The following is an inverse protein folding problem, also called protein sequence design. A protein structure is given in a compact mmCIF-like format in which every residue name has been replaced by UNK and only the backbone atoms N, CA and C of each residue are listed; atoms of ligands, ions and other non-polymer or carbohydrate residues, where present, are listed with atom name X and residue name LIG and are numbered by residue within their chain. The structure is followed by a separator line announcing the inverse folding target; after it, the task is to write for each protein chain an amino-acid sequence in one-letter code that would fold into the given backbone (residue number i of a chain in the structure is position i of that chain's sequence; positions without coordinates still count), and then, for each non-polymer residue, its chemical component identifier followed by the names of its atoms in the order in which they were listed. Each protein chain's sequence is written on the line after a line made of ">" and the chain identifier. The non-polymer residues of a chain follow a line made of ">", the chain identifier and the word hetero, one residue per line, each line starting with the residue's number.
data_IF_878737742147
#
_entry.id   IF_878737742147
#
_cell.length_a   1.000
_cell.length_b   1.000
_cell.length_c   1.000
_cell.angle_alpha   90.00
_cell.angle_beta   90.00
_cell.angle_gamma   90.00
#
_symmetry.space_group_name_H-M   'P 1'
#
loop_
_entity.id
_entity.type
_entity.pdbx_description
1 polymer ?
#
# COMPACT_ATOMS: atom_id res chain seq x y z
N UNK A 1 2.26 9.73 -20.73
CA UNK A 1 2.78 11.15 -19.70
C UNK A 1 1.74 10.58 -18.57
N UNK A 2 2.10 10.19 -17.47
CA UNK A 2 1.21 10.52 -16.23
C UNK A 2 0.92 11.42 -15.76
N UNK A 3 -0.27 12.10 -16.02
CA UNK A 3 -0.59 13.46 -15.88
C UNK A 3 -0.70 13.81 -14.31
N UNK A 4 -1.26 13.05 -13.37
CA UNK A 4 -1.39 13.25 -12.20
C UNK A 4 -0.10 12.86 -11.04
N UNK A 5 0.29 13.82 -10.33
CA UNK A 5 0.94 13.23 -9.04
C UNK A 5 0.84 12.79 -8.13
N UNK A 6 -0.56 12.63 -7.80
CA UNK A 6 -1.03 11.99 -6.87
C UNK A 6 -2.00 10.76 -7.34
N UNK A 7 -1.62 9.35 -6.86
CA UNK A 7 -2.70 8.19 -6.74
C UNK A 7 -2.82 7.41 -5.57
N UNK A 8 -4.00 7.26 -5.81
CA UNK A 8 -4.62 6.41 -4.23
C UNK A 8 -5.21 5.47 -4.72
N UNK A 9 -5.17 4.28 -4.24
CA UNK A 9 -5.55 2.85 -4.19
C UNK A 9 -6.62 2.61 -3.33
N UNK A 10 -7.53 2.24 -3.95
CA UNK A 10 -9.03 1.67 -3.42
C UNK A 10 -9.73 0.49 -3.91
N UNK A 11 -10.46 -0.27 -2.90
CA UNK A 11 -10.63 -1.60 -2.88
C UNK A 11 -12.47 -1.17 -3.75
N UNK A 12 -12.72 -1.41 -4.56
CA UNK A 12 -14.30 -1.58 -4.94
C UNK A 12 -14.47 -3.00 -4.86
N UNK A 13 -15.33 -2.91 -3.72
CA UNK A 13 -16.18 -4.42 -3.39
C UNK A 13 -17.45 -4.79 -4.19
N UNK A 14 -17.67 -4.37 -4.76
CA UNK A 14 -18.55 -4.28 -5.61
C UNK A 14 -18.22 -5.15 -6.90
N UNK A 15 -16.99 -4.90 -7.34
CA UNK A 15 -16.10 -5.61 -8.67
C UNK A 15 -15.10 -6.39 -7.94
N UNK A 16 -14.87 -5.95 -7.27
CA UNK A 16 -13.48 -7.06 -6.41
C UNK A 16 -12.49 -6.63 -6.94
N UNK A 17 -12.27 -5.36 -7.52
CA UNK A 17 -10.74 -4.89 -8.23
C UNK A 17 -10.41 -3.76 -7.44
N UNK A 18 -8.86 -3.56 -7.46
CA UNK A 18 -8.45 -2.88 -7.44
C UNK A 18 -8.02 -1.60 -7.76
N UNK A 19 -8.56 -0.33 -7.58
CA UNK A 19 -8.74 0.99 -8.35
C UNK A 19 -7.91 1.58 -8.25
N UNK A 20 -7.39 2.40 -8.94
CA UNK A 20 -6.03 3.28 -8.85
C UNK A 20 -7.06 4.92 -9.40
N UNK A 21 -7.10 5.86 -8.29
CA UNK A 21 -7.33 7.01 -8.62
C UNK A 21 -6.53 8.00 -8.68
N UNK A 22 -6.47 8.91 -9.96
CA UNK A 22 -7.62 9.46 -10.80
C UNK A 22 -7.60 8.71 -11.77
N UNK A 23 -6.75 7.57 -12.21
CA UNK A 23 -6.17 7.21 -13.37
C UNK A 23 -7.48 6.07 -13.97
N UNK A 24 -8.27 5.75 -12.89
CA UNK A 24 -9.57 4.19 -13.49
C UNK A 24 -10.73 5.15 -13.20
N UNK A 25 -10.58 6.39 -12.86
CA UNK A 25 -11.86 7.16 -12.90
C UNK A 25 -13.19 6.67 -14.45
N UNK A 26 -12.05 7.03 -15.32
CA UNK A 26 -12.47 6.88 -17.12
C UNK A 26 -13.01 5.71 -16.87
N UNK A 27 -11.75 5.06 -17.18
CA UNK A 27 -11.71 3.50 -17.51
C UNK A 27 -12.68 2.76 -16.48
N UNK A 28 -13.03 3.30 -15.37
CA UNK A 28 -13.62 1.65 -14.67
C UNK A 28 -15.12 2.68 -14.31
N UNK A 29 -15.52 3.70 -14.25
CA UNK A 29 -16.59 4.46 -14.32
C UNK A 29 -16.88 5.61 -15.02
N UNK A 30 -16.27 5.15 -16.03
CA UNK A 30 -16.70 6.55 -17.11
C UNK A 30 -17.00 7.94 -16.52
N UNK A 31 -16.04 8.22 -15.86
CA UNK A 31 -16.43 9.66 -14.80
C UNK A 31 -14.95 10.16 -15.45
N UNK A 32 -15.26 11.71 -15.57
CA UNK A 32 -14.09 13.02 -15.87
C UNK A 32 -12.65 12.97 -14.40
N UNK A 33 -11.65 12.56 -14.95
CA UNK A 33 -11.60 12.64 -13.70
C UNK A 33 -10.96 13.80 -12.84
N UNK A 34 -10.59 14.60 -14.23
CA UNK A 34 -10.53 15.86 -13.20
C UNK A 34 -11.86 16.68 -12.52
N UNK A 35 -12.84 16.43 -12.52
CA UNK A 35 -14.08 16.64 -11.73
C UNK A 35 -13.98 16.02 -10.48
N UNK A 36 -13.58 15.26 -10.28
CA UNK A 36 -13.42 14.46 -9.16
C UNK A 36 -12.57 15.01 -7.99
N UNK A 37 -13.39 14.86 -6.23
CA UNK A 37 -12.68 15.37 -5.34
C UNK A 37 -11.63 14.28 -5.04
N UNK A 38 -10.42 14.79 -4.69
CA UNK A 38 -9.79 14.62 -4.01
C UNK A 38 -9.24 14.26 -2.80
N UNK A 39 -10.11 14.78 -2.06
CA UNK A 39 -10.34 14.66 -0.75
C UNK A 39 -11.42 13.33 -0.69
N UNK A 40 -12.24 13.20 -1.53
CA UNK A 40 -13.32 12.10 -1.65
C UNK A 40 -12.21 10.54 -1.97
N UNK A 41 -11.68 10.93 -2.86
CA UNK A 41 -10.29 9.81 -3.08
C UNK A 41 -9.54 9.20 -1.73
N UNK A 42 -9.09 10.38 -1.51
CA UNK A 42 -8.46 9.59 0.24
C UNK A 42 -9.26 9.48 1.05
N UNK A 43 -10.18 10.25 1.06
CA UNK A 43 -11.42 9.39 2.24
C UNK A 43 -11.34 8.04 1.63
N UNK A 44 -11.91 7.28 0.62
CA UNK A 44 -12.23 6.07 0.08
C UNK A 44 -11.10 5.31 0.26
N UNK A 45 -9.96 5.92 0.02
CA UNK A 45 -8.35 4.80 0.50
C UNK A 45 -8.29 4.65 1.62
N UNK A 46 -8.62 5.59 2.46
CA UNK A 46 -8.26 5.14 3.99
C UNK A 46 -9.80 4.98 4.70
N UNK A 47 -10.96 3.84 4.19
CA UNK A 47 -12.07 3.67 4.64
C UNK A 47 -12.00 1.92 4.80
N UNK A 48 -11.23 1.79 6.26
CA UNK A 48 -11.06 0.11 6.78
C UNK A 48 -12.20 -0.14 7.27
N UNK A 49 -12.48 -1.53 6.46
CA UNK A 49 -13.84 -2.26 6.74
C UNK A 49 -14.29 -2.37 8.42
N UNK A 50 -15.13 -2.30 8.66
CA UNK A 50 -15.81 -1.97 9.66
C UNK A 50 -15.33 -0.86 10.60
N UNK A 51 -14.42 -0.14 10.71
CA UNK A 51 -14.25 1.20 11.27
C UNK A 51 -14.66 2.24 10.85
N UNK A 52 -14.37 2.41 9.65
CA UNK A 52 -15.20 3.71 8.84
C UNK A 52 -16.14 3.24 7.77
N UNK A 53 -16.92 4.47 7.42
CA UNK A 53 -18.65 4.23 6.27
C UNK A 53 -17.33 3.93 4.95
N UNK A 54 -18.36 3.16 4.23
CA UNK A 54 -17.91 2.92 2.56
C UNK A 54 -17.87 4.16 1.74
N UNK A 55 -17.06 4.54 1.32
CA UNK A 55 -17.50 5.56 0.10
C UNK A 55 -18.53 5.06 -1.04
N UNK A 56 -19.41 5.49 -0.86
CA UNK A 56 -20.52 4.84 -2.72
C UNK A 56 -20.24 6.01 -3.95
N UNK A 57 -19.87 5.04 -4.87
CA UNK A 57 -19.06 5.96 -5.79
C UNK A 57 -20.45 5.41 -6.96
N UNK A 58 -20.76 6.48 -7.70
CA UNK A 58 -22.34 6.11 -8.76
C UNK A 58 -21.16 6.24 -10.44
N UNK A 59 -21.04 5.52 -11.44
CA UNK A 59 -20.37 5.76 -12.49
C UNK A 59 -21.24 6.29 -13.45
N UNK A 60 -20.71 6.38 -14.22
CA UNK A 60 -21.91 7.59 -15.95
C UNK A 60 -23.31 6.15 -16.02
N UNK A 61 -22.61 5.21 -16.10
CA UNK A 61 -23.46 4.55 -16.24
C UNK A 61 -24.95 4.14 -15.16
N UNK A 62 -24.52 4.70 -14.06
CA UNK A 62 -25.85 4.51 -12.87
C UNK A 62 -25.45 3.48 -11.76
N UNK A 63 -24.64 2.53 -12.23
CA UNK A 63 -23.85 1.78 -11.38
C UNK A 63 -23.50 2.10 -9.84
N UNK A 64 -23.61 2.09 -8.86
CA UNK A 64 -22.95 2.61 -7.52
C UNK A 64 -21.97 1.32 -7.22
N UNK A 65 -20.72 1.71 -7.27
CA UNK A 65 -19.80 0.92 -6.52
C UNK A 65 -19.15 1.16 -4.71
N UNK A 66 -19.09 0.23 -4.38
CA UNK A 66 -18.61 0.79 -2.82
C UNK A 66 -17.31 0.09 -2.46
N UNK A 67 -16.43 1.41 -2.22
CA UNK A 67 -15.28 1.18 -2.08
C UNK A 67 -15.23 1.47 -0.75
N UNK A 68 -13.49 0.88 -0.63
CA UNK A 68 -13.32 1.02 0.71
C UNK A 68 -11.57 0.93 0.58
N UNK A 69 -11.15 0.70 1.87
CA UNK A 69 -9.42 0.40 1.72
C UNK A 69 -8.74 -0.20 1.11
N UNK A 70 -7.68 0.92 -0.02
CA UNK A 70 -6.94 -0.28 -0.77
C UNK A 70 -6.35 -1.26 -0.43
N UNK A 71 -5.62 -1.04 0.99
CA UNK A 71 -5.03 -2.30 1.96
C UNK A 71 -5.68 -2.99 1.43
N UNK A 72 -6.91 -3.43 1.53
CA UNK A 72 -7.42 -4.47 1.22
C UNK A 72 -7.08 -5.67 0.39
N UNK A 73 -6.81 -4.97 -0.93
CA UNK A 73 -6.21 -5.53 -2.05
C UNK A 73 -4.54 -5.68 -2.37
N UNK A 74 -4.00 -4.52 -1.80
CA UNK A 74 -3.01 -4.03 -2.29
C UNK A 74 -2.37 -2.90 -1.09
N UNK A 75 -1.35 -3.19 -0.11
CA UNK A 75 -0.70 -1.84 0.56
C UNK A 75 0.89 -1.41 0.34
N UNK A 76 1.12 -1.89 -0.87
CA UNK A 76 2.20 -1.71 -0.91
C UNK A 76 2.15 -1.03 -2.81
N UNK A 77 1.67 -0.45 -3.25
CA UNK A 77 1.60 -0.45 -5.17
C UNK A 77 2.89 0.02 -5.53
N UNK A 78 3.93 -0.07 -4.95
CA UNK A 78 5.40 0.86 -5.28
C UNK A 78 5.41 0.85 -6.89
N UNK A 79 4.78 0.20 -7.72
CA UNK A 79 4.80 0.07 -9.31
C UNK A 79 3.81 1.18 -9.90
N UNK A 80 3.30 1.69 -8.95
CA UNK A 80 2.47 2.43 -10.00
C UNK A 80 2.74 3.81 -10.57
N UNK A 81 3.81 3.91 -10.24
CA UNK A 81 4.81 5.34 -10.86
C UNK A 81 5.37 4.56 -11.42
N UNK A 82 6.08 3.54 -11.99
CA UNK A 82 6.69 2.92 -12.89
C UNK A 82 6.65 3.02 -14.17
N UNK A 83 7.45 3.32 -14.94
CA UNK A 83 7.42 3.47 -16.61
C UNK A 83 6.98 2.45 -17.33
N UNK A 84 5.96 2.15 -18.09
CA UNK A 84 5.09 1.16 -18.86
C UNK A 84 5.60 1.23 -20.02
N UNK A 85 6.41 1.87 -20.59
CA UNK A 85 7.05 1.98 -22.11
C UNK A 85 7.86 0.87 -22.69
N UNK A 86 8.76 0.66 -21.54
CA UNK A 86 10.05 -0.25 -21.52
C UNK A 86 11.25 0.33 -21.77
N UNK A 87 11.26 2.13 -21.72
CA UNK A 87 12.19 2.72 -21.20
C UNK A 87 12.86 2.74 -19.91
N UNK A 88 14.12 2.75 -19.69
CA UNK A 88 14.37 3.45 -18.03
C UNK A 88 14.23 4.41 -17.77
N UNK A 89 13.95 4.57 -15.91
CA UNK A 89 12.74 5.56 -15.48
C UNK A 89 14.06 6.56 -15.71
N UNK A 90 13.20 7.71 -15.27
CA UNK A 90 13.95 8.76 -15.72
C UNK A 90 14.57 9.14 -14.28
N UNK A 91 13.95 9.04 -13.10
CA UNK A 91 13.89 8.91 -11.44
C UNK A 91 13.26 7.69 -10.61
N UNK A 92 14.05 7.56 -9.92
CA UNK A 92 13.83 6.42 -8.84
C UNK A 92 12.50 6.57 -8.11
N UNK A 93 11.47 5.31 -8.19
CA UNK A 93 10.13 5.57 -7.33
C UNK A 93 11.21 4.72 -6.32
N UNK A 94 10.63 5.37 -4.89
CA UNK A 94 10.90 4.56 -3.40
C UNK A 94 9.78 4.41 -2.41
N UNK A 95 9.65 2.81 -2.52
CA UNK A 95 8.05 2.29 -1.47
C UNK A 95 8.91 2.55 0.23
N UNK A 96 8.25 3.02 0.70
CA UNK A 96 7.96 3.09 2.27
C UNK A 96 6.92 2.51 2.78
N UNK A 97 7.32 1.03 3.98
CA UNK A 97 6.45 0.37 4.32
C UNK A 97 6.16 0.38 5.33
N UNK A 98 5.63 0.44 6.64
CA UNK A 98 5.37 -0.01 7.70
C UNK A 98 5.16 -1.70 8.31
N UNK A 99 6.46 -2.24 8.72
CA UNK A 99 5.87 -3.02 9.05
C UNK A 99 5.63 -3.63 10.50
N UNK A 100 5.01 -4.72 10.98
CA UNK A 100 5.38 -5.36 12.10
C UNK A 100 5.94 -5.61 12.45
N UNK A 101 7.27 -6.19 13.33
CA UNK A 101 8.33 -6.74 13.57
C UNK A 101 7.68 -8.49 12.94
N UNK A 102 8.30 -8.54 12.46
CA UNK A 102 8.39 -10.37 12.07
C UNK A 102 9.21 -11.17 12.24
N UNK A 103 9.50 -11.53 13.33
CA UNK A 103 10.15 -12.34 13.87
C UNK A 103 11.53 -13.06 12.81
N UNK A 104 12.65 -12.59 12.49
CA UNK A 104 13.52 -13.72 11.61
C UNK A 104 13.08 -14.98 11.04
N UNK A 105 13.34 -14.92 10.02
CA UNK A 105 13.00 -16.44 9.62
C UNK A 105 11.75 -17.03 9.78
N UNK A 106 10.61 -16.60 9.80
CA UNK A 106 9.36 -16.79 9.21
C UNK A 106 8.63 -16.04 7.83
N UNK A 107 9.16 -16.79 7.30
CA UNK A 107 8.86 -16.63 5.81
C UNK A 107 7.22 -16.79 5.27
N UNK A 108 6.34 -16.93 6.47
CA UNK A 108 4.70 -17.00 6.52
C UNK A 108 4.43 -16.92 7.74
N UNK A 109 4.18 -15.39 7.75
CA UNK A 109 3.04 -14.93 8.94
C UNK A 109 1.64 -15.80 9.01
N UNK A 110 1.36 -16.93 9.15
CA UNK A 110 -0.21 -17.67 9.37
C UNK A 110 -0.06 -17.27 10.87
N UNK A 111 -1.21 -16.53 11.28
CA UNK A 111 -1.46 -16.41 12.85
C UNK A 111 -1.59 -17.97 13.88
N UNK A 112 -1.07 -17.95 14.86
CA UNK A 112 -0.90 -19.32 15.60
C UNK A 112 -2.42 -19.42 16.05
N UNK A 113 -3.55 -20.72 14.76
CA UNK A 113 -4.76 -20.66 15.09
C UNK A 113 -5.06 -21.26 16.42
N UNK A 114 -4.04 -21.21 17.35
CA UNK A 114 -4.39 -21.63 18.88
C UNK A 114 -4.40 -20.57 19.58
N UNK A 115 -4.08 -19.30 19.35
CA UNK A 115 -4.11 -17.67 20.09
C UNK A 115 -5.55 -17.32 19.23
N UNK A 116 -6.18 -17.37 18.57
CA UNK A 116 -7.40 -17.12 17.48
C UNK A 116 -8.57 -18.13 18.09
N UNK A 117 -8.46 -19.34 18.55
CA UNK A 117 -9.13 -20.21 19.39
C UNK A 117 -9.76 -19.20 20.57
N UNK A 118 -9.10 -18.65 21.37
CA UNK A 118 -9.01 -18.08 22.47
C UNK A 118 -9.64 -16.57 22.74
N UNK A 119 -9.34 -16.30 21.50
CA UNK A 119 -9.81 -14.67 20.91
C UNK A 119 -11.58 -14.68 20.76
N UNK A 120 -12.52 -13.93 21.82
CA UNK A 120 -13.93 -13.64 21.70
C UNK A 120 -14.23 -13.07 19.63
N UNK A 121 -15.27 -13.18 19.50
CA UNK A 121 -15.84 -12.62 18.33
C UNK A 121 -15.12 -10.92 17.92
N UNK A 122 -15.08 -10.22 18.37
CA UNK A 122 -14.38 -8.48 18.39
C UNK A 122 -13.09 -8.53 17.78
N UNK A 123 -12.64 -9.33 18.29
CA UNK A 123 -10.96 -9.74 18.21
C UNK A 123 -10.76 -10.35 16.94
N UNK A 124 -10.74 -11.45 16.65
CA UNK A 124 -11.26 -12.32 15.62
C UNK A 124 -11.61 -11.36 13.82
N UNK A 125 -12.26 -10.45 14.49
CA UNK A 125 -12.50 -9.74 13.21
C UNK A 125 -11.42 -8.59 12.78
N UNK A 126 -10.97 -7.89 13.89
CA UNK A 126 -9.57 -7.17 13.64
C UNK A 126 -7.99 -8.17 13.56
N UNK A 127 -7.95 -9.42 13.70
CA UNK A 127 -6.97 -9.89 13.31
C UNK A 127 -7.50 -10.49 11.65
N UNK A 128 -8.39 -10.50 11.83
CA UNK A 128 -8.85 -10.96 10.01
C UNK A 128 -8.53 -9.51 9.11
N UNK A 129 -8.90 -8.44 9.85
CA UNK A 129 -8.79 -7.55 9.28
C UNK A 129 -6.82 -6.74 8.68
N UNK A 130 -6.23 -7.49 10.18
CA UNK A 130 -5.05 -7.25 10.11
C UNK A 130 -4.15 -7.75 9.32
N UNK A 131 -5.10 -8.90 8.82
CA UNK A 131 -4.09 -10.20 8.39
C UNK A 131 -4.31 -9.43 6.55
N UNK A 132 -5.36 -9.31 6.40
CA UNK A 132 -5.91 -9.01 4.91
C UNK A 132 -4.90 -7.71 4.39
N UNK A 133 -4.87 -6.50 5.42
CA UNK A 133 -4.56 -5.35 5.20
C UNK A 133 -2.78 -5.93 5.53
N UNK A 134 -2.15 -6.58 6.37
CA UNK A 134 -0.82 -6.29 6.18
C UNK A 134 -0.42 -7.58 5.55
N UNK A 135 -0.64 -8.66 5.05
CA UNK A 135 -0.13 -9.99 5.31
C UNK A 135 -0.29 -10.10 3.56
N UNK A 136 -1.07 -9.64 2.73
CA UNK A 136 -0.99 -9.61 1.36
C UNK A 136 0.27 -9.13 0.27
N UNK A 137 1.01 -8.24 0.78
CA UNK A 137 1.84 -8.13 0.17
C UNK A 137 3.54 -8.45 0.55
N UNK A 138 3.25 -9.06 1.43
CA UNK A 138 4.78 -10.24 1.82
C UNK A 138 5.46 -10.52 0.98
N UNK A 139 5.05 -11.24 0.01
CA UNK A 139 5.45 -12.08 -1.24
C UNK A 139 5.82 -10.41 -2.09
N UNK A 140 5.21 -9.59 -2.82
CA UNK A 140 5.49 -9.19 -3.50
C UNK A 140 6.49 -7.86 -3.07
N UNK A 141 6.85 -7.73 -1.27
CA UNK A 141 8.00 -6.75 -0.55
C UNK A 141 8.90 -7.61 -0.80
N UNK A 142 9.56 -9.23 -1.25
CA UNK A 142 10.32 -10.18 -0.90
C UNK A 142 10.79 -9.76 -2.64
N UNK A 143 10.19 -9.64 -3.92
CA UNK A 143 10.81 -9.42 -5.39
C UNK A 143 11.95 -8.49 -4.75
N UNK A 144 13.30 -9.59 -5.20
CA UNK A 144 14.35 -8.24 -5.50
C UNK A 144 14.41 -7.02 -5.71
N UNK A 145 14.04 -6.44 -6.71
CA UNK A 145 13.71 -5.42 -7.52
C UNK A 145 12.48 -4.22 -6.51
N UNK A 146 11.67 -4.83 -6.12
CA UNK A 146 10.48 -3.76 -4.66
C UNK A 146 11.60 -3.97 -3.24
N UNK A 147 12.45 -5.11 -3.23
CA UNK A 147 12.68 -4.75 -1.42
C UNK A 147 13.87 -3.76 -2.18
N UNK A 148 14.99 -3.93 -3.22
CA UNK A 148 15.74 -2.87 -3.27
C UNK A 148 15.53 -1.21 -3.25
N UNK A 149 13.92 -0.97 -3.38
CA UNK A 149 14.02 0.30 -3.25
C UNK A 149 12.87 0.77 -2.23
N UNK A 150 12.90 -0.02 -1.58
CA UNK A 150 11.37 -0.21 -0.44
C UNK A 150 12.54 0.11 0.91
N UNK A 151 12.34 1.44 1.60
CA UNK A 151 12.35 1.81 2.93
C UNK A 151 11.41 0.98 3.78
N UNK A 152 12.00 0.35 4.96
CA UNK A 152 10.90 -0.69 5.97
C UNK A 152 11.40 -0.15 7.48
N UNK A 153 10.14 0.32 8.01
CA UNK A 153 10.42 0.70 9.11
C UNK A 153 9.75 -0.11 10.14
N UNK A 154 10.09 -0.16 10.94
CA UNK A 154 9.37 -0.97 12.19
C UNK A 154 8.63 -0.12 12.76
N UNK A 155 7.16 -0.95 13.07
CA UNK A 155 6.57 -0.04 13.65
C UNK A 155 5.50 -0.59 14.85
N UNK A 156 6.26 -1.98 15.08
CA UNK A 156 5.89 -3.03 16.19
C UNK A 156 5.35 -2.47 17.35
N UNK A 157 5.78 -1.20 18.02
CA UNK A 157 5.31 -0.65 19.34
C UNK A 157 4.15 0.14 19.35
N UNK A 158 3.45 0.10 18.33
CA UNK A 158 2.25 0.81 17.88
C UNK A 158 1.06 -0.12 16.86
N UNK A 159 0.16 -0.67 17.57
CA UNK A 159 -0.55 -1.65 16.78
C UNK A 159 -1.25 -0.65 15.35
N UNK A 160 -1.15 -1.67 14.59
CA UNK A 160 -2.27 -1.18 13.01
C UNK A 160 -3.26 -0.36 13.27
N UNK A 161 -4.27 -0.10 14.14
CA UNK A 161 -5.48 0.12 14.58
C UNK A 161 -5.65 0.73 15.92
N UNK A 162 -4.76 0.96 16.51
CA UNK A 162 -4.52 1.81 17.35
C UNK A 162 -4.45 3.67 17.19
N UNK A 163 -5.69 4.32 16.97
CA UNK A 163 -5.91 5.46 17.01
C UNK A 163 -5.91 6.52 18.10
N UNK A 164 -5.54 6.03 19.05
CA UNK A 164 -5.02 7.23 20.35
C UNK A 164 -3.78 6.57 20.34
N UNK A 165 -2.84 6.62 19.51
CA UNK A 165 -1.04 7.01 20.06
C UNK A 165 -1.07 8.05 20.56
N UNK A 166 -0.26 7.91 21.83
CA UNK A 166 0.69 9.29 21.97
C UNK A 166 1.56 9.99 21.80
N UNK A 167 1.55 11.24 22.24
CA UNK A 167 2.49 11.91 21.52
C UNK A 167 4.24 11.67 21.65
N UNK A 168 4.69 10.59 22.34
CA UNK A 168 5.91 9.74 22.76
C UNK A 168 6.11 8.71 21.66
N UNK A 169 4.71 7.92 21.78
CA UNK A 169 4.70 7.27 20.25
C UNK A 169 5.13 7.56 19.04
N UNK A 170 4.31 8.66 18.99
CA UNK A 170 4.17 9.65 17.31
C UNK A 170 6.06 10.16 17.28
N UNK A 171 6.66 10.53 18.18
CA UNK A 171 7.90 11.01 18.29
C UNK A 171 8.71 9.92 18.13
N UNK A 172 8.51 8.49 18.85
CA UNK A 172 9.44 7.53 18.53
C UNK A 172 9.04 6.97 17.11
N UNK A 173 8.20 6.60 16.25
CA UNK A 173 8.12 6.49 15.38
C UNK A 173 8.43 7.25 14.28
N UNK A 174 8.59 8.77 14.26
CA UNK A 174 9.47 9.64 13.39
C UNK A 174 10.57 9.26 13.81
N UNK A 175 10.98 8.76 14.94
CA UNK A 175 12.85 8.47 14.68
C UNK A 175 12.93 7.49 13.75
N UNK A 176 12.12 6.46 14.40
CA UNK A 176 12.39 5.27 13.70
C UNK A 176 12.36 5.38 12.10
N UNK A 177 11.54 6.34 11.05
CA UNK A 177 11.37 6.26 9.83
C UNK A 177 12.13 7.11 10.12
N UNK A 178 12.88 8.04 10.16
CA UNK A 178 14.20 8.87 9.78
C UNK A 178 15.46 7.76 9.56
N UNK A 179 15.67 6.94 10.70
CA UNK A 179 16.93 6.27 10.81
C UNK A 179 16.89 5.34 10.02
N UNK A 180 15.58 4.77 9.75
CA UNK A 180 15.59 3.88 8.64
C UNK A 180 15.52 4.37 7.33
N UNK A 181 15.31 5.51 6.58
CA UNK A 181 15.37 6.59 5.60
C UNK A 181 17.18 6.76 5.76
N UNK A 182 17.80 7.22 6.46
CA UNK A 182 19.38 7.56 6.63
C UNK A 182 19.71 6.37 6.10
N UNK A 183 20.08 4.99 6.73
CA UNK A 183 20.45 3.70 6.37
C UNK A 183 20.12 3.31 4.72
N UNK A 184 18.84 3.52 4.75
CA UNK A 184 18.55 3.19 3.04
C UNK A 184 19.32 3.97 2.25
N UNK A 185 19.37 5.28 2.10
CA UNK A 185 19.94 6.23 1.13
C UNK A 185 21.29 6.00 1.69
N UNK A 186 22.10 6.14 2.22
CA UNK A 186 23.37 5.39 2.94
C UNK A 186 24.31 4.76 1.90
N UNK A 187 23.51 3.64 1.22
CA UNK A 187 23.79 2.67 0.36
C UNK A 187 23.06 2.34 -0.74
N UNK A 188 22.01 3.95 -1.01
CA UNK A 188 21.54 3.48 -2.13
C UNK A 188 22.58 4.14 -3.39
N UNK A 189 22.05 3.26 -4.43
CA UNK A 189 23.06 3.32 -5.54
C UNK A 189 21.97 3.25 -6.44
N UNK A 190 21.72 4.61 -7.89
CA UNK A 190 21.04 4.76 -8.85
C UNK A 190 21.09 3.83 -10.20
N UNK A 191 22.26 3.92 -10.06
CA UNK A 191 22.78 3.49 -11.51
C UNK A 191 22.86 1.74 -10.99
N UNK A 192 23.63 1.45 -10.01
CA UNK A 192 23.46 -0.18 -9.60
C UNK A 192 22.08 -0.53 -9.58
N UNK A 193 20.80 -0.07 -9.19
CA UNK A 193 19.73 -0.08 -9.27
C UNK A 193 19.82 -0.31 -10.73
N UNK A 194 19.57 0.82 -11.52
CA UNK A 194 19.26 0.67 -13.32
C UNK A 194 20.07 -0.94 -13.85
N UNK A 195 21.39 -0.92 -13.19
CA UNK A 195 21.95 -1.92 -14.39
C UNK A 195 21.22 -3.26 -13.63
N UNK A 196 20.61 -3.71 -12.19
CA UNK A 196 20.50 -5.22 -11.67
C UNK A 196 18.58 -5.14 -12.31
N UNK A 197 18.25 -4.42 -12.75
CA UNK A 197 16.41 -4.51 -12.59
C UNK A 197 15.78 -3.48 -13.34
N UNK A 198 16.64 -2.60 -14.45
CA UNK A 198 16.20 -2.07 -15.47
C UNK A 198 17.08 -2.08 -16.90
N UNK A 199 18.06 -2.47 -16.69
CA UNK A 199 18.77 -2.58 -17.65
C UNK A 199 17.85 -3.45 -18.87
N UNK A 200 17.65 -2.36 -19.89
CA UNK A 200 16.68 -2.96 -21.24
C UNK A 200 18.04 -3.84 -21.75
N UNK A 201 17.47 -5.16 -22.20
CA UNK A 201 18.52 -5.73 -22.68
C UNK A 201 18.86 -5.26 -24.48
N UNK A 202 20.45 -5.65 -24.42
CA UNK A 202 20.92 -4.39 -25.43
C UNK A 202 20.83 -5.33 -26.96
N UNK A 203 19.69 -6.45 -26.84
CA UNK A 203 19.30 -7.43 -27.65
C UNK A 203 18.40 -7.22 -28.82
N UNK A 204 17.46 -6.36 -28.31
CA UNK A 204 16.13 -6.27 -28.52
C UNK A 204 15.60 -5.22 -29.17
#
# INVERSE_FOLDING_TARGET
>A
EQRYKLVVTVADVTTGQLVRLPWDYRRVYGLDPDEQSVADAVRASMSIPFYFRPVKLTSAAGRTSTLLDGGLLSNFPVDSLDRTDGRAPRWPSFGITLLPDLPDGIDTVLPDWGVLRRLGPPRLLDDVITTALVGRDQAYLNQPWVSARTIRVDSTAVGFLDFDITDAQVAALYAKGHDAARAFLADWDWDNYLRRFRATDPLG
#
